data_IF_321900747653
#
_entry.id   IF_321900747653
#
_cell.length_a   1.000
_cell.length_b   1.000
_cell.length_c   1.000
_cell.angle_alpha   90.00
_cell.angle_beta   90.00
_cell.angle_gamma   90.00
#
_symmetry.space_group_name_H-M   'P 1'
#
loop_
_entity.id
_entity.type
_entity.pdbx_description
1 polymer ?
#
# COMPACT_ATOMS: atom_id res chain seq x y z
N UNK A 1 19.24 -19.24 17.26
CA UNK A 1 19.92 -19.14 15.44
C UNK A 1 18.82 -19.30 14.43
N UNK A 2 18.34 -18.26 13.73
CA UNK A 2 17.34 -17.36 12.72
C UNK A 2 18.04 -18.13 11.40
N UNK A 3 17.07 -18.87 10.50
CA UNK A 3 16.99 -19.12 9.17
C UNK A 3 18.43 -18.49 8.70
N UNK A 4 18.85 -16.87 8.54
CA UNK A 4 19.50 -16.16 7.92
C UNK A 4 20.43 -15.92 8.58
N UNK A 5 21.03 -16.57 10.08
CA UNK A 5 22.22 -17.02 10.54
C UNK A 5 22.66 -15.57 11.48
N UNK A 6 21.35 -15.09 11.53
CA UNK A 6 21.09 -13.83 12.68
C UNK A 6 21.18 -14.40 14.56
N UNK A 7 21.33 -14.03 15.22
CA UNK A 7 20.70 -13.81 16.61
C UNK A 7 19.10 -13.06 16.85
N UNK A 8 18.25 -14.05 17.75
CA UNK A 8 17.19 -13.34 17.66
C UNK A 8 17.09 -13.16 19.69
N UNK A 9 16.51 -11.71 19.84
CA UNK A 9 16.26 -12.09 21.11
C UNK A 9 14.89 -11.37 21.50
N UNK A 10 14.02 -12.22 22.37
CA UNK A 10 12.68 -11.49 22.65
C UNK A 10 12.81 -11.43 24.17
N UNK A 11 12.54 -9.86 24.30
CA UNK A 11 11.97 -9.69 25.68
C UNK A 11 11.00 -9.04 26.36
N UNK A 12 10.74 -9.89 27.01
CA UNK A 12 9.17 -10.09 27.44
C UNK A 12 9.04 -8.71 28.31
N UNK A 13 8.27 -7.99 28.75
CA UNK A 13 7.80 -7.39 29.76
C UNK A 13 6.39 -6.82 30.21
N UNK A 14 6.57 -7.45 31.02
CA UNK A 14 4.85 -7.48 32.04
C UNK A 14 4.61 -6.07 33.00
N UNK A 15 3.90 -5.28 32.43
CA UNK A 15 3.22 -4.01 33.51
C UNK A 15 1.87 -4.55 34.12
N UNK A 16 2.25 -4.39 35.03
CA UNK A 16 0.88 -4.46 35.84
C UNK A 16 0.32 -2.79 36.37
N UNK A 17 -0.97 -3.08 35.78
CA UNK A 17 -2.05 -2.32 34.84
C UNK A 17 -2.07 -1.61 36.51
N UNK A 18 -1.98 -1.83 37.38
CA UNK A 18 -1.95 -0.67 38.71
C UNK A 18 -1.42 -0.19 39.17
N UNK A 19 -0.20 0.03 38.27
CA UNK A 19 0.75 1.22 38.29
C UNK A 19 0.84 2.05 37.66
N UNK A 20 -0.06 1.78 36.30
CA UNK A 20 -0.23 2.40 34.71
C UNK A 20 -0.52 4.04 34.85
N UNK A 21 -1.51 4.31 36.12
CA UNK A 21 -1.78 5.19 35.96
C UNK A 21 -0.42 6.81 35.79
N UNK A 22 0.07 6.39 35.62
CA UNK A 22 1.62 6.82 35.40
C UNK A 22 2.26 6.88 34.36
N UNK A 23 2.71 7.45 33.73
CA UNK A 23 3.75 7.23 32.27
C UNK A 23 5.05 6.98 32.45
N UNK A 24 4.91 5.46 32.44
CA UNK A 24 6.06 4.81 32.38
C UNK A 24 6.77 4.23 31.11
N UNK A 25 8.04 4.76 31.12
CA UNK A 25 8.68 4.22 29.66
C UNK A 25 9.58 3.22 29.81
N UNK A 26 10.21 2.41 29.37
CA UNK A 26 10.86 1.10 29.62
C UNK A 26 12.02 2.07 28.83
N UNK A 27 13.60 2.22 29.03
CA UNK A 27 14.51 2.35 28.42
C UNK A 27 15.81 0.74 28.05
N UNK A 28 15.83 0.85 26.74
CA UNK A 28 16.30 -0.32 26.44
C UNK A 28 18.15 -0.21 26.06
N UNK A 29 18.92 -0.54 27.11
CA UNK A 29 20.58 -0.47 27.04
C UNK A 29 20.90 -1.58 26.26
N UNK A 30 21.59 -1.56 24.89
CA UNK A 30 22.34 -2.71 24.18
C UNK A 30 23.81 -2.30 24.37
N UNK A 31 24.25 -3.63 24.80
CA UNK A 31 25.62 -3.11 24.52
C UNK A 31 26.44 -4.28 23.28
N UNK A 32 27.59 -3.38 22.77
CA UNK A 32 27.95 -4.27 21.21
C UNK A 32 29.29 -3.96 20.66
N UNK A 33 30.00 -4.43 19.83
CA UNK A 33 30.92 -3.65 19.24
C UNK A 33 30.60 -3.10 18.20
N UNK A 34 31.27 -1.83 18.11
CA UNK A 34 31.71 -0.89 17.32
C UNK A 34 31.02 -1.59 16.11
N UNK A 35 29.89 -0.93 15.40
CA UNK A 35 29.95 -0.89 13.85
C UNK A 35 28.43 -2.27 13.43
N UNK A 36 28.48 -2.65 14.48
CA UNK A 36 27.07 -4.12 14.91
C UNK A 36 25.71 -3.34 14.49
N UNK A 37 24.84 -3.63 13.61
CA UNK A 37 23.76 -3.16 13.37
C UNK A 37 22.39 -4.36 14.13
N UNK A 38 21.65 -3.33 14.87
CA UNK A 38 20.91 -4.08 15.95
C UNK A 38 19.57 -3.14 15.36
N UNK A 39 18.10 -4.33 15.41
CA UNK A 39 17.11 -3.92 14.53
C UNK A 39 16.34 -4.53 16.28
N UNK A 40 15.24 -3.23 16.82
CA UNK A 40 14.36 -4.12 17.59
C UNK A 40 12.62 -3.59 16.92
N UNK A 41 12.18 -4.74 17.54
CA UNK A 41 10.59 -4.19 16.88
C UNK A 41 9.79 -4.12 18.37
N UNK A 42 8.83 -3.24 18.59
CA UNK A 42 8.06 -3.36 19.67
C UNK A 42 6.61 -3.64 19.22
N UNK A 43 6.49 -4.62 19.89
CA UNK A 43 5.12 -5.57 20.03
C UNK A 43 4.38 -5.60 21.26
N UNK A 44 2.67 -5.77 21.20
CA UNK A 44 1.85 -5.43 22.05
C UNK A 44 0.89 -6.87 21.86
N UNK A 45 1.46 -7.73 23.24
CA UNK A 45 0.78 -9.12 23.18
C UNK A 45 -0.58 -9.33 23.02
N UNK A 46 -1.11 -8.19 23.63
CA UNK A 46 -2.85 -8.13 23.80
C UNK A 46 -3.25 -6.95 22.93
N UNK A 47 -2.90 -6.97 21.95
CA UNK A 47 -3.29 -5.53 20.78
C UNK A 47 -4.66 -5.49 20.72
N UNK A 48 -5.89 -6.47 20.68
CA UNK A 48 -6.81 -6.91 20.25
C UNK A 48 -7.69 -6.20 21.07
N UNK A 49 -7.17 -6.14 22.18
CA UNK A 49 -8.09 -6.19 23.62
C UNK A 49 -8.31 -4.33 24.33
N UNK A 50 -6.98 -3.97 24.28
CA UNK A 50 -6.76 -3.01 25.00
C UNK A 50 -6.25 -1.55 23.98
N UNK A 51 -6.60 -2.04 22.61
CA UNK A 51 -6.10 -1.08 21.52
C UNK A 51 -4.58 -0.37 21.71
N UNK A 52 -3.59 -0.80 22.69
CA UNK A 52 -2.68 -0.22 22.96
C UNK A 52 -1.61 -0.91 22.33
N UNK A 53 -0.50 0.23 21.56
CA UNK A 53 0.34 -0.33 20.74
C UNK A 53 2.20 0.20 21.52
N UNK A 54 2.60 -0.82 21.41
CA UNK A 54 3.98 -0.56 21.97
C UNK A 54 4.76 0.28 20.96
N UNK A 55 5.53 1.35 21.27
CA UNK A 55 6.48 2.23 20.14
C UNK A 55 7.07 2.37 20.85
N UNK A 56 8.52 2.91 19.92
CA UNK A 56 9.58 3.93 20.47
C UNK A 56 9.11 4.96 20.16
N UNK A 57 9.84 5.85 21.47
CA UNK A 57 9.20 7.61 21.19
C UNK A 57 11.02 8.19 21.87
N UNK A 58 11.41 9.37 21.00
CA UNK A 58 12.14 10.13 21.23
C UNK A 58 11.35 11.53 22.62
N UNK A 59 11.95 10.99 23.92
CA UNK A 59 11.93 11.94 24.74
C UNK A 59 12.15 13.17 24.94
N UNK A 60 13.82 13.22 24.06
CA UNK A 60 14.70 14.40 24.25
C UNK A 60 15.48 14.41 25.58
N UNK A 61 15.89 12.55 26.03
CA UNK A 61 16.22 12.90 27.10
C UNK A 61 17.80 12.59 26.15
N UNK A 62 18.67 13.18 27.04
CA UNK A 62 20.27 12.86 26.87
C UNK A 62 20.87 11.90 26.68
N UNK A 63 21.62 11.40 25.53
CA UNK A 63 22.00 9.43 25.51
C UNK A 63 21.15 8.29 25.12
N UNK A 64 19.53 9.32 24.93
CA UNK A 64 18.18 8.18 24.22
C UNK A 64 17.98 8.40 22.94
N UNK A 65 17.57 7.28 21.88
CA UNK A 65 16.81 7.70 20.99
C UNK A 65 15.93 6.81 21.02
N UNK A 66 14.99 7.10 20.30
CA UNK A 66 13.79 6.47 19.34
C UNK A 66 14.05 5.30 18.60
N UNK A 67 15.43 5.64 17.88
CA UNK A 67 15.88 4.74 16.97
C UNK A 67 15.35 5.34 15.26
N UNK A 68 15.43 4.92 14.52
CA UNK A 68 14.89 4.87 12.85
C UNK A 68 13.89 4.10 12.73
N UNK A 69 12.52 4.53 12.17
CA UNK A 69 11.50 3.71 11.04
C UNK A 69 12.22 2.89 10.33
N UNK A 70 13.56 3.12 9.63
CA UNK A 70 14.05 2.49 8.62
C UNK A 70 13.73 0.97 8.91
N UNK A 71 13.42 0.25 8.34
CA UNK A 71 13.41 -1.21 8.22
C UNK A 71 12.13 -1.93 9.21
N UNK A 72 10.98 -0.84 9.82
CA UNK A 72 10.27 -1.40 9.50
C UNK A 72 8.90 -1.95 8.79
N UNK A 73 9.40 -2.38 7.80
CA UNK A 73 8.46 -3.34 7.07
C UNK A 73 8.21 -4.90 7.29
N UNK A 74 7.05 -5.17 7.25
CA UNK A 74 6.62 -6.20 8.44
C UNK A 74 7.38 -7.35 7.02
N UNK A 75 7.66 -8.84 7.72
CA UNK A 75 8.05 -10.01 7.41
C UNK A 75 7.39 -11.00 5.96
N UNK A 76 6.32 -11.03 6.11
CA UNK A 76 5.08 -11.44 4.72
C UNK A 76 5.33 -10.47 4.03
N UNK A 77 5.97 -9.10 3.70
CA UNK A 77 5.82 -7.96 2.44
C UNK A 77 7.48 -8.16 1.65
N UNK A 78 8.19 -9.06 2.48
CA UNK A 78 9.82 -9.26 2.27
C UNK A 78 10.04 -10.32 1.47
N UNK A 79 9.00 -10.73 0.50
CA UNK A 79 8.72 -12.26 -0.28
C UNK A 79 9.36 -11.94 -1.61
N UNK A 80 9.86 -12.38 -1.95
CA UNK A 80 10.32 -12.71 -3.37
C UNK A 80 9.53 -12.42 -4.27
N UNK A 81 8.51 -12.95 -4.17
CA UNK A 81 7.33 -13.03 -4.92
C UNK A 81 5.95 -12.17 -4.35
N UNK A 82 6.44 -11.20 -3.76
CA UNK A 82 5.19 -10.20 -3.16
C UNK A 82 5.75 -8.91 -3.22
N UNK A 83 4.26 -7.94 -3.70
CA UNK A 83 5.25 -6.61 -3.92
C UNK A 83 4.46 -6.18 -2.88
N UNK A 84 5.48 -5.35 -2.17
CA UNK A 84 5.46 -3.98 -1.44
C UNK A 84 4.25 -3.18 -1.73
N UNK A 85 3.28 -3.17 -0.79
CA UNK A 85 2.37 -1.62 -0.83
C UNK A 85 2.89 -0.86 0.12
N UNK A 86 3.09 0.57 -0.13
CA UNK A 86 3.44 1.92 0.86
C UNK A 86 1.77 2.32 0.47
N UNK A 87 2.14 3.25 1.98
CA UNK A 87 0.29 3.93 1.77
C UNK A 87 0.31 5.58 1.61
N UNK A 88 -0.22 6.41 0.93
CA UNK A 88 -0.30 7.77 0.61
C UNK A 88 -1.58 8.55 1.21
N UNK A 89 -1.39 9.70 1.44
CA UNK A 89 -3.32 10.26 1.97
C UNK A 89 -3.77 10.44 0.41
N UNK A 90 -5.29 10.53 0.60
CA UNK A 90 -5.96 10.88 -0.65
C UNK A 90 -6.94 11.51 -0.52
N UNK A 91 -6.93 12.02 0.82
CA UNK A 91 -8.31 12.80 1.47
C UNK A 91 -8.07 12.84 2.95
N UNK A 92 -7.98 14.41 3.40
CA UNK A 92 -7.64 14.77 4.52
C UNK A 92 -9.19 15.39 5.10
N UNK A 93 -10.52 15.26 4.32
CA UNK A 93 -11.42 15.41 5.56
C UNK A 93 -12.83 15.01 4.36
N UNK A 94 -13.82 14.54 5.13
CA UNK A 94 -15.12 13.96 4.10
C UNK A 94 -16.01 14.29 4.90
N UNK A 95 -17.57 14.32 4.22
CA UNK A 95 -18.59 14.39 4.88
C UNK A 95 -19.04 13.01 5.24
N UNK A 96 -20.12 13.65 6.40
CA UNK A 96 -21.15 12.23 6.96
C UNK A 96 -22.31 12.32 6.70
N UNK A 97 -23.01 11.19 6.90
CA UNK A 97 -24.63 11.06 6.42
C UNK A 97 -24.90 11.94 7.19
N UNK A 98 -24.95 12.64 8.74
CA UNK A 98 -25.32 13.99 9.11
C UNK A 98 -25.39 15.33 8.52
N UNK A 99 -24.68 15.23 7.60
CA UNK A 99 -24.30 16.47 7.01
C UNK A 99 -22.95 17.09 7.56
N UNK A 100 -22.45 16.43 8.46
CA UNK A 100 -21.18 17.85 9.33
C UNK A 100 -19.87 16.89 8.07
N UNK A 101 -18.75 17.77 8.83
CA UNK A 101 -17.34 17.22 8.01
C UNK A 101 -16.87 16.74 9.32
N UNK A 102 -15.94 15.27 8.86
CA UNK A 102 -15.39 14.75 9.54
C UNK A 102 -13.80 15.35 8.77
N UNK A 103 -12.60 15.25 9.44
CA UNK A 103 -11.17 15.52 9.10
C UNK A 103 -10.53 15.09 10.01
N UNK A 104 -9.02 14.63 9.24
CA UNK A 104 -7.59 14.66 9.93
C UNK A 104 -7.14 15.81 10.53
N UNK A 105 -6.51 15.86 11.24
CA UNK A 105 -5.90 16.77 11.81
C UNK A 105 -4.43 17.04 11.44
N UNK A 106 -3.32 18.15 11.74
CA UNK A 106 -1.99 17.95 11.15
C UNK A 106 -1.71 18.04 9.70
N UNK A 107 -0.65 18.66 9.72
CA UNK A 107 -0.12 18.24 8.07
C UNK A 107 0.35 16.83 7.88
N UNK A 108 0.81 15.98 8.72
CA UNK A 108 0.89 14.89 8.10
C UNK A 108 -0.18 14.37 7.45
N UNK A 109 -1.15 14.63 7.58
CA UNK A 109 -2.09 14.14 6.67
C UNK A 109 -2.82 14.93 5.26
N UNK A 110 -2.01 15.48 4.57
CA UNK A 110 -2.52 16.66 3.41
C UNK A 110 -2.42 15.56 2.21
N UNK A 111 -3.43 15.98 1.54
CA UNK A 111 -3.25 14.77 0.55
C UNK A 111 -2.24 15.19 -0.32
N UNK A 112 -1.93 13.71 -1.26
CA UNK A 112 -0.75 13.54 -1.73
C UNK A 112 0.52 13.29 -0.95
N UNK A 113 0.66 13.62 0.38
CA UNK A 113 1.83 13.33 0.91
C UNK A 113 1.73 11.75 1.68
N UNK A 114 3.03 11.08 2.00
CA UNK A 114 3.30 10.08 2.28
C UNK A 114 2.41 9.71 3.52
N UNK A 115 1.58 8.07 3.88
CA UNK A 115 1.33 8.29 5.26
C UNK A 115 2.21 8.21 6.64
N UNK A 116 2.36 8.69 7.75
CA UNK A 116 3.17 8.70 8.32
C UNK A 116 2.93 7.43 9.00
N UNK A 117 2.32 6.23 8.89
CA UNK A 117 1.81 4.91 9.41
C UNK A 117 2.85 3.99 7.87
N UNK A 118 3.18 4.71 7.14
CA UNK A 118 3.87 4.00 6.22
C UNK A 118 5.43 3.24 6.10
N UNK A 119 5.05 1.82 6.37
CA UNK A 119 6.51 1.04 6.39
C UNK A 119 7.38 1.24 5.58
N UNK A 120 8.65 1.25 5.68
CA UNK A 120 9.40 1.71 4.70
C UNK A 120 10.95 0.53 4.98
N UNK A 121 11.91 0.74 4.25
CA UNK A 121 13.35 0.19 4.74
C UNK A 121 14.07 -0.64 3.37
N UNK A 122 15.49 -0.58 3.68
CA UNK A 122 16.30 -1.66 3.16
C UNK A 122 16.59 -2.38 3.51
N UNK A 123 16.11 -3.92 3.04
CA UNK A 123 16.52 -5.55 3.56
C UNK A 123 17.93 -5.49 3.15
N UNK A 124 18.10 -6.65 4.23
CA UNK A 124 19.60 -7.47 4.07
C UNK A 124 20.56 -7.79 2.60
N UNK A 125 19.66 -7.43 1.50
CA UNK A 125 20.19 -8.11 0.28
C UNK A 125 20.19 -6.50 -0.69
N UNK A 126 19.78 -5.86 -0.19
CA UNK A 126 20.31 -4.42 -0.70
C UNK A 126 18.67 -4.22 -1.24
N UNK A 127 17.54 -4.56 -0.95
CA UNK A 127 16.00 -4.46 -1.98
C UNK A 127 15.30 -3.39 -0.73
N UNK A 128 15.36 -2.45 -1.17
CA UNK A 128 14.38 -1.21 -0.27
C UNK A 128 12.71 -1.87 -0.92
N UNK A 129 12.07 -1.65 0.21
CA UNK A 129 10.57 -2.07 -0.14
C UNK A 129 10.08 -0.43 0.75
N UNK A 130 8.86 -0.38 0.51
CA UNK A 130 8.26 -1.01 -0.32
C UNK A 130 8.12 -0.86 -1.65
N UNK A 131 7.46 -1.74 -2.58
CA UNK A 131 8.30 -1.50 -4.17
C UNK A 131 7.20 -0.31 -4.62
N UNK A 132 5.76 0.55 -4.67
CA UNK A 132 4.98 1.23 -4.40
C UNK A 132 4.44 1.41 -3.26
N UNK A 133 3.56 2.89 -3.64
CA UNK A 133 2.56 3.40 -2.67
C UNK A 133 1.52 3.76 -3.59
N UNK A 134 0.52 3.45 -2.68
CA UNK A 134 -1.10 3.68 -3.09
C UNK A 134 -1.84 4.23 -2.48
N UNK A 135 -2.97 4.50 -2.24
CA UNK A 135 -4.09 4.99 -1.51
C UNK A 135 -4.77 4.58 -0.60
N UNK A 136 -4.15 4.41 0.78
CA UNK A 136 -4.15 4.30 2.10
C UNK A 136 -4.75 5.34 3.16
N UNK A 137 -4.95 6.11 3.17
CA UNK A 137 -5.59 7.08 4.05
C UNK A 137 -6.60 7.95 3.45
N UNK A 138 -8.06 7.95 4.34
CA UNK A 138 -8.70 8.96 3.96
C UNK A 138 -9.69 7.71 2.77
N UNK A 139 -9.90 6.52 2.93
CA UNK A 139 -10.34 5.78 2.36
C UNK A 139 -12.11 5.49 2.76
N UNK A 140 -12.77 5.85 1.69
CA UNK A 140 -14.31 5.60 1.98
C UNK A 140 -14.40 4.17 1.15
N UNK A 141 -15.46 3.19 2.09
CA UNK A 141 -15.41 2.00 1.67
C UNK A 141 -16.41 1.49 2.03
N UNK A 142 -17.10 0.66 1.16
CA UNK A 142 -18.55 0.09 2.21
C UNK A 142 -17.96 -1.36 3.36
N UNK A 143 -18.57 -1.56 4.09
CA UNK A 143 -18.54 -1.88 5.16
C UNK A 143 -19.64 -3.01 5.35
N UNK A 144 -19.29 -4.07 6.37
CA UNK A 144 -20.03 -5.41 6.36
C UNK A 144 -20.99 -5.14 7.17
N UNK A 145 -22.34 -5.51 6.69
CA UNK A 145 -23.23 -5.39 7.40
C UNK A 145 -23.47 -6.10 8.68
N UNK A 146 -22.77 -7.22 9.38
CA UNK A 146 -22.68 -7.82 10.24
C UNK A 146 -21.21 -7.06 11.51
N UNK A 147 -20.60 -5.68 10.46
CA UNK A 147 -19.69 -5.03 11.97
C UNK A 147 -20.27 -4.68 12.72
N UNK A 148 -20.09 -5.17 14.10
CA UNK A 148 -20.87 -4.33 15.26
C UNK A 148 -20.22 -3.13 15.84
N UNK A 149 -18.73 -2.58 15.60
CA UNK A 149 -18.40 -1.43 15.98
C UNK A 149 -18.38 -0.29 15.57
N UNK A 150 -19.61 -0.48 14.34
CA UNK A 150 -19.84 0.68 13.42
C UNK A 150 -20.92 2.20 14.41
N UNK A 151 -19.34 3.23 14.68
CA UNK A 151 -20.15 4.55 14.95
C UNK A 151 -21.14 4.69 13.80
N UNK A 152 -22.50 5.07 14.55
CA UNK A 152 -23.61 5.50 13.14
C UNK A 152 -23.37 6.95 13.47
N UNK A 153 -22.50 7.37 14.17
CA UNK A 153 -22.84 8.80 13.92
C UNK A 153 -21.11 9.57 12.71
N UNK A 154 -20.66 8.68 12.77
CA UNK A 154 -18.88 8.75 11.69
C UNK A 154 -19.17 7.81 10.45
N UNK A 155 -20.53 7.36 9.65
CA UNK A 155 -20.94 7.19 8.89
C UNK A 155 -20.85 8.01 7.69
N UNK A 156 -19.95 7.82 6.69
CA UNK A 156 -20.05 8.47 5.18
C UNK A 156 -21.31 8.11 4.23
N UNK A 157 -21.81 7.28 4.41
CA UNK A 157 -23.07 6.56 3.23
C UNK A 157 -23.54 5.66 4.34
N UNK A 158 -25.14 5.48 3.45
CA UNK A 158 -26.09 4.33 4.15
C UNK A 158 -27.03 3.56 3.18
N UNK A 159 -27.24 2.69 2.35
CA UNK A 159 -28.30 1.96 1.52
C UNK A 159 -29.25 1.16 2.52
N UNK A 160 -30.08 0.91 2.47
CA UNK A 160 -31.31 0.33 3.47
C UNK A 160 -31.74 -0.93 1.86
N UNK A 161 -31.72 -1.98 2.28
CA UNK A 161 -32.12 -2.95 1.43
C UNK A 161 -32.25 -4.75 2.07
N UNK A 162 -33.19 -5.17 1.57
CA UNK A 162 -33.55 -6.73 1.87
C UNK A 162 -33.60 -6.80 4.01
N UNK A 163 -34.15 -5.78 4.11
CA UNK A 163 -34.02 -5.40 5.94
C UNK A 163 -32.72 -5.21 6.65
N UNK A 164 -31.80 -5.37 5.87
CA UNK A 164 -30.37 -4.91 6.14
C UNK A 164 -30.10 -3.42 6.14
N UNK A 165 -28.94 -2.99 6.67
CA UNK A 165 -28.47 -1.43 6.13
C UNK A 165 -26.99 -1.93 5.66
N UNK A 166 -26.19 -1.51 4.55
CA UNK A 166 -24.94 -1.24 4.31
C UNK A 166 -24.36 -0.16 4.44
N UNK A 167 -23.47 0.00 5.35
CA UNK A 167 -22.74 1.14 5.85
C UNK A 167 -21.35 1.80 4.24
N UNK A 168 -20.75 2.73 4.45
CA UNK A 168 -19.97 3.22 3.96
C UNK A 168 -19.01 4.06 5.25
N UNK A 169 -17.66 4.08 5.44
CA UNK A 169 -17.07 4.12 6.50
C UNK A 169 -15.93 4.57 5.79
N UNK A 170 -14.63 5.25 6.66
CA UNK A 170 -13.84 6.26 6.29
C UNK A 170 -12.33 5.32 6.89
N UNK A 171 -11.86 4.77 6.24
CA UNK A 171 -10.83 4.15 7.01
C UNK A 171 -9.07 4.36 6.54
N UNK A 172 -8.19 4.06 7.32
CA UNK A 172 -6.77 4.21 7.23
C UNK A 172 -5.86 3.16 7.86
N UNK A 173 -4.95 3.25 6.62
CA UNK A 173 -4.24 1.91 6.66
C UNK A 173 -3.36 1.35 5.62
N UNK A 174 -1.77 0.94 5.60
CA UNK A 174 -1.49 0.00 4.90
C UNK A 174 -2.47 -0.91 4.08
N UNK A 175 -3.30 -1.34 4.91
CA UNK A 175 -4.45 -2.72 5.10
C UNK A 175 -5.51 -1.78 4.08
N UNK A 176 -5.25 -0.81 3.67
CA UNK A 176 -6.41 0.08 2.28
C UNK A 176 -5.52 0.03 1.24
N UNK A 177 -4.18 0.22 1.37
CA UNK A 177 -3.66 0.49 0.39
C UNK A 177 -3.08 -0.52 -0.33
N UNK A 178 -3.09 -1.71 0.30
CA UNK A 178 -2.82 -2.80 -0.33
C UNK A 178 -3.61 -3.30 -1.05
N UNK A 179 -5.42 -3.60 -0.87
CA UNK A 179 -6.32 -4.17 -1.56
C UNK A 179 -6.58 -3.00 -2.85
N UNK A 180 -6.43 -1.63 -2.13
CA UNK A 180 -6.50 -1.01 -3.92
C UNK A 180 -5.68 -1.38 -4.79
N UNK A 181 -4.23 -1.53 -4.64
CA UNK A 181 -3.24 -2.13 -5.69
C UNK A 181 -3.71 -3.31 -6.13
N UNK A 182 -3.69 -4.53 -5.13
CA UNK A 182 -4.76 -5.55 -5.60
C UNK A 182 -5.58 -5.52 -7.22
N UNK A 183 -6.43 -4.22 -6.63
CA UNK A 183 -7.48 -4.32 -7.95
C UNK A 183 -7.13 -3.79 -9.11
N UNK A 184 -6.08 -2.84 -8.74
CA UNK A 184 -5.02 -2.45 -10.10
C UNK A 184 -4.45 -3.48 -10.62
N UNK A 185 -4.23 -4.52 -10.02
CA UNK A 185 -3.48 -5.83 -10.70
C UNK A 185 -4.07 -6.56 -11.36
N UNK A 186 -5.29 -6.62 -10.86
CA UNK A 186 -6.82 -7.68 -11.07
C UNK A 186 -7.07 -7.06 -12.41
N UNK A 187 -7.08 -5.84 -12.77
CA UNK A 187 -7.56 -5.11 -14.32
C UNK A 187 -6.09 -5.55 -15.13
N UNK A 188 -4.73 -5.33 -14.69
CA UNK A 188 -3.76 -5.35 -15.55
C UNK A 188 -3.76 -7.14 -15.98
N UNK A 189 -4.04 -7.58 -15.13
CA UNK A 189 -3.72 -9.54 -15.57
C UNK A 189 -5.15 -9.60 -15.87
N UNK A 190 -6.51 -9.20 -15.79
CA UNK A 190 -7.53 -9.47 -17.12
C UNK A 190 -7.28 -8.86 -18.33
N UNK A 191 -6.17 -7.63 -18.67
CA UNK A 191 -5.82 -7.19 -20.04
C UNK A 191 -4.95 -8.34 -20.25
N UNK A 192 -3.72 -8.85 -19.25
CA UNK A 192 -2.70 -9.73 -19.92
C UNK A 192 -2.43 -10.98 -18.76
N UNK A 193 -3.25 -12.14 -18.67
CA UNK A 193 -3.25 -12.84 -17.38
C UNK A 193 -1.99 -13.69 -17.81
N UNK A 194 -0.91 -13.02 -18.53
CA UNK A 194 0.22 -14.14 -18.25
C UNK A 194 1.17 -13.23 -17.94
N UNK A 195 0.83 -12.05 -17.09
CA UNK A 195 1.61 -11.30 -16.28
C UNK A 195 2.06 -11.95 -14.85
N UNK A 196 3.54 -11.98 -14.92
CA UNK A 196 4.49 -12.24 -13.27
C UNK A 196 4.21 -11.08 -12.35
N UNK A 197 4.46 -11.92 -11.24
CA UNK A 197 4.89 -10.58 -10.05
C UNK A 197 6.10 -9.68 -11.02
N UNK A 198 7.41 -10.13 -11.21
CA UNK A 198 8.00 -9.64 -11.71
C UNK A 198 7.82 -8.31 -13.19
N UNK A 199 6.83 -9.09 -13.88
CA UNK A 199 5.94 -8.22 -15.09
C UNK A 199 5.56 -6.94 -14.08
N UNK A 200 4.81 -7.27 -13.19
CA UNK A 200 4.23 -6.18 -12.52
C UNK A 200 4.69 -5.08 -11.74
N UNK A 201 6.10 -5.71 -11.07
CA UNK A 201 6.94 -4.81 -10.56
C UNK A 201 7.36 -3.93 -11.73
N UNK A 202 7.86 -4.64 -12.53
CA UNK A 202 8.79 -4.38 -14.05
C UNK A 202 7.42 -2.31 -14.91
N UNK A 203 6.16 -3.12 -14.51
CA UNK A 203 5.00 -1.94 -15.28
C UNK A 203 5.42 -0.98 -14.18
N UNK A 204 4.89 -1.31 -12.50
CA UNK A 204 4.62 -0.37 -11.26
C UNK A 204 6.12 0.89 -11.73
N UNK A 205 7.53 0.04 -11.72
CA UNK A 205 8.46 0.73 -12.24
C UNK A 205 8.17 2.10 -12.98
N UNK A 206 8.03 1.65 -14.00
CA UNK A 206 7.95 2.48 -15.44
C UNK A 206 6.61 3.08 -15.91
N UNK A 207 6.08 2.89 -14.71
CA UNK A 207 4.27 4.17 -14.80
C UNK A 207 4.06 4.70 -13.81
N UNK A 208 4.58 4.42 -12.05
CA UNK A 208 4.37 4.87 -10.93
C UNK A 208 4.56 6.24 -11.45
N UNK A 209 3.74 7.84 -10.73
CA UNK A 209 3.87 8.62 -10.61
C UNK A 209 4.42 9.25 -10.02
N UNK A 210 5.59 10.28 -10.53
CA UNK A 210 6.44 10.98 -9.11
C UNK A 210 6.00 12.74 -9.31
N UNK A 211 5.03 12.52 -8.45
CA UNK A 211 5.07 14.34 -7.80
C UNK A 211 6.06 15.19 -7.29
N UNK A 212 5.23 16.40 -6.99
CA UNK A 212 6.51 16.85 -6.36
C UNK A 212 6.57 16.51 -4.58
N UNK A 213 5.67 15.52 -4.16
CA UNK A 213 5.35 14.95 -2.81
C UNK A 213 6.71 14.06 -2.96
N UNK A 214 6.55 13.38 -3.84
CA UNK A 214 6.97 12.04 -4.36
C UNK A 214 9.09 12.44 -4.33
N UNK A 215 9.16 13.63 -4.99
CA UNK A 215 10.52 14.04 -5.63
C UNK A 215 11.36 14.98 -4.68
N UNK A 216 10.14 15.38 -3.69
CA UNK A 216 10.92 16.38 -2.33
C UNK A 216 10.80 15.53 -1.41
N UNK A 217 10.71 14.28 -1.38
CA UNK A 217 10.67 13.55 -0.51
C UNK A 217 12.54 13.27 0.43
N UNK A 218 12.51 13.69 1.32
CA UNK A 218 14.30 13.37 1.88
C UNK A 218 14.94 11.77 1.96
N UNK A 219 13.67 10.68 2.37
CA UNK A 219 13.83 9.33 2.17
C UNK A 219 12.74 8.83 1.04
N UNK A 220 13.66 8.54 -0.07
CA UNK A 220 13.14 7.89 -1.73
C UNK A 220 12.36 6.77 -1.36
N UNK A 221 12.66 5.64 -0.29
CA UNK A 221 12.96 4.72 0.01
C UNK A 221 11.19 4.70 0.58
N UNK A 222 10.01 5.79 1.14
CA UNK A 222 8.83 5.76 1.41
C UNK A 222 8.16 5.62 0.45
N UNK A 223 8.77 5.42 -0.70
CA UNK A 223 7.61 5.82 -2.16
C UNK A 223 8.05 4.55 -3.05
N UNK A 224 8.78 3.64 -2.78
CA UNK A 224 9.28 2.79 -3.80
C UNK A 224 9.45 3.46 -5.74
N UNK A 225 8.83 3.10 -6.48
CA UNK A 225 8.44 3.34 -7.59
C UNK A 225 8.08 5.06 -7.39
N UNK A 226 6.75 5.35 -7.03
CA UNK A 226 6.19 6.03 -6.63
C UNK A 226 4.94 5.85 -6.28
N UNK A 227 3.56 6.83 -6.82
CA UNK A 227 2.66 6.53 -6.83
C UNK A 227 1.80 5.70 -7.80
N UNK A 228 1.22 4.74 -7.70
CA UNK A 228 0.24 3.70 -8.15
C UNK A 228 -0.27 4.71 -9.34
N UNK A 229 -0.10 4.48 -10.92
CA UNK A 229 -0.80 5.11 -11.48
C UNK A 229 -1.54 4.01 -12.10
N UNK A 230 -2.84 4.00 -12.28
CA UNK A 230 -3.63 1.89 -13.09
C UNK A 230 -3.42 2.48 -14.58
N UNK A 231 -4.07 3.73 -14.96
CA UNK A 231 -4.30 4.04 -16.17
C UNK A 231 -2.80 3.93 -17.03
N UNK A 232 -1.97 4.69 -16.25
CA UNK A 232 -0.70 4.19 -17.10
C UNK A 232 -0.02 3.04 -16.96
N UNK A 233 -0.13 2.22 -15.86
CA UNK A 233 -0.40 0.71 -16.17
C UNK A 233 -0.74 -0.22 -16.78
N UNK A 234 -1.88 0.04 -17.45
CA UNK A 234 -2.80 -0.81 -17.74
C UNK A 234 -2.54 -0.58 -19.57
N UNK A 235 -2.02 0.77 -19.67
CA UNK A 235 -1.70 1.12 -21.47
C UNK A 235 -0.64 0.50 -21.25
N UNK A 236 0.25 0.62 -20.42
CA UNK A 236 1.62 -0.11 -20.41
C UNK A 236 1.78 -1.80 -20.84
N UNK A 237 0.85 -2.50 -20.24
CA UNK A 237 0.28 -3.90 -20.54
C UNK A 237 -0.22 -4.28 -21.47
N UNK A 238 -1.07 -3.48 -22.64
CA UNK A 238 -1.67 -3.26 -23.35
C UNK A 238 -0.31 -3.17 -24.76
N UNK A 239 0.19 -2.10 -24.74
CA UNK A 239 1.49 -1.62 -25.41
C UNK A 239 2.40 -2.46 -25.80
N UNK A 240 2.50 -3.16 -24.18
CA UNK A 240 3.65 -4.22 -24.35
C UNK A 240 2.77 -5.88 -25.20
N UNK A 241 1.45 -6.22 -25.10
CA UNK A 241 0.82 -7.54 -25.49
C UNK A 241 1.12 -7.25 -27.34
N UNK A 242 0.66 -5.71 -27.57
CA UNK A 242 0.09 -5.02 -28.88
C UNK A 242 2.42 -5.58 -29.56
N UNK A 243 3.10 -4.97 -29.00
CA UNK A 243 4.55 -5.28 -29.53
C UNK A 243 4.36 -6.60 -29.57
N UNK A 244 3.99 -7.67 -28.88
CA UNK A 244 4.47 -9.02 -28.80
C UNK A 244 3.30 -9.64 -29.61
N UNK A 245 2.32 -9.29 -30.02
CA UNK A 245 1.05 -9.94 -30.52
C UNK A 245 1.36 -9.29 -32.28
N UNK A 246 2.49 -8.36 -32.34
CA UNK A 246 3.48 -7.90 -34.08
C UNK A 246 4.19 -9.10 -34.13
N UNK A 247 4.93 -9.75 -33.38
CA UNK A 247 5.92 -10.67 -33.22
C UNK A 247 5.66 -12.24 -33.60
N UNK A 248 4.26 -12.49 -33.14
CA UNK A 248 3.56 -13.77 -33.76
C UNK A 248 2.71 -13.85 -34.62
N UNK A 249 2.74 -13.35 -35.99
CA UNK A 249 1.39 -13.25 -36.58
C UNK A 249 1.19 -15.13 -36.68
N UNK A 250 1.98 -15.82 -35.86
CA UNK A 250 1.73 -17.24 -37.03
C UNK A 250 0.28 -18.05 -35.34
N UNK A 251 -0.38 -17.24 -34.87
CA UNK A 251 -1.28 -17.91 -33.74
C UNK A 251 -2.58 -16.98 -34.46
N UNK A 252 -3.55 -18.41 -34.10
CA UNK A 252 -4.92 -18.37 -34.68
C UNK A 252 -5.88 -16.76 -34.22
N UNK A 253 -5.22 -16.11 -34.16
CA UNK A 253 -5.66 -14.67 -33.65
C UNK A 253 -5.84 -14.16 -34.62
N UNK A 254 -6.83 -13.25 -35.23
CA UNK A 254 -7.60 -12.64 -36.38
C UNK A 254 -7.68 -11.23 -36.63
N UNK A 255 -6.36 -10.59 -35.43
CA UNK A 255 -6.86 -9.25 -34.84
C UNK A 255 -5.72 -8.67 -34.54
N UNK A 256 -4.98 -7.49 -34.85
CA UNK A 256 -4.05 -6.54 -34.16
C UNK A 256 -4.26 -5.36 -34.08
N UNK A 257 -4.61 -4.93 -32.27
CA UNK A 257 -4.79 -3.51 -32.56
C UNK A 257 -3.64 -2.62 -31.97
N UNK A 258 -3.22 -1.64 -33.05
CA UNK A 258 -2.14 -0.71 -32.64
C UNK A 258 -2.69 0.80 -32.59
N UNK A 259 -2.19 1.29 -31.50
CA UNK A 259 -2.56 2.06 -30.72
C UNK A 259 -2.17 3.66 -31.59
N UNK A 260 -3.13 4.61 -32.00
CA UNK A 260 -2.77 5.64 -32.40
C UNK A 260 -2.59 6.99 -31.76
N UNK A 261 -2.51 8.28 -31.90
CA UNK A 261 -2.80 9.26 -31.13
C UNK A 261 -4.50 9.85 -31.08
N UNK A 262 -5.10 8.76 -31.82
CA UNK A 262 -7.14 8.98 -31.07
C UNK A 262 -7.20 7.84 -31.36
N UNK A 263 -7.27 6.65 -31.09
CA UNK A 263 -7.22 5.29 -30.86
C UNK A 263 -6.74 4.13 -31.48
N UNK A 264 -7.57 3.47 -32.09
CA UNK A 264 -6.07 2.33 -32.33
C UNK A 264 -6.82 2.05 -34.20
N UNK A 265 -5.68 1.22 -35.04
CA UNK A 265 -5.34 0.86 -35.75
C UNK A 265 -6.04 -0.68 -35.82
N UNK A 266 -7.31 -1.21 -36.04
CA UNK A 266 -7.31 -2.75 -35.72
C UNK A 266 -6.62 -3.34 -37.34
N UNK A 267 -6.02 -4.42 -37.43
CA UNK A 267 -5.59 -5.19 -38.74
C UNK A 267 -6.25 -6.55 -38.54
N UNK A 268 -6.60 -6.80 -39.60
CA UNK A 268 -7.41 -8.31 -39.29
C UNK A 268 -6.90 -9.15 -40.74
N UNK A 269 -6.08 -10.53 -39.88
CA UNK A 269 -5.62 -11.28 -40.86
C UNK A 269 -7.08 -12.45 -41.89
N UNK A 270 -7.00 -12.12 -42.79
CA UNK A 270 -7.79 -12.61 -43.40
C UNK A 270 -8.76 -12.56 -44.63
N UNK A 271 -9.42 -13.38 -45.52
CA UNK A 271 -10.35 -12.52 -46.73
C UNK A 271 -11.87 -12.36 -46.35
N UNK A 272 -12.30 -12.32 -45.08
CA UNK A 272 -13.43 -12.00 -44.55
C UNK A 272 -13.77 -10.25 -44.23
N UNK A 273 -15.00 -9.31 -44.59
CA UNK A 273 -14.99 -8.61 -44.09
C UNK A 273 -15.03 -8.55 -42.35
N UNK A 274 -14.77 -7.87 -41.26
CA UNK A 274 -14.87 -7.84 -40.06
C UNK A 274 -16.34 -6.24 -39.75
N UNK A 275 -17.14 -7.07 -39.02
CA UNK A 275 -18.36 -5.46 -38.66
C UNK A 275 -17.49 -5.11 -37.35
N UNK A 276 -16.96 -4.05 -37.20
CA UNK A 276 -16.51 -3.82 -35.77
C UNK A 276 -17.22 -2.68 -35.24
N UNK A 277 -17.57 -3.27 -33.76
CA UNK A 277 -18.55 -1.98 -33.05
C UNK A 277 -18.15 -1.86 -32.12
N UNK A 278 -17.21 -0.27 -31.99
CA UNK A 278 -17.07 0.00 -30.45
C UNK A 278 -17.99 0.27 -30.11
N UNK A 279 -18.15 0.06 -28.79
CA UNK A 279 -18.58 0.48 -27.67
C UNK A 279 -18.03 1.32 -27.08
N UNK A 280 -18.51 2.60 -26.36
CA UNK A 280 -18.13 3.74 -26.04
C UNK A 280 -18.50 3.41 -24.18
#
# INVERSE_FOLDING_TARGET
>A
DTYSGRYGVTINHHLDMKVASTRSYIGIIIEGEPGQRINMYANCANQSDTGVYSTFIDRNIDGWSAGSPDGSINDMACGENVIAIGSFNTRKQWPLINGSVRRYSGSGYDEGKISGFSSYGTMSDGTTLPDVAAPGCGIISSVSGYYSRLNEAAICGMVSGNARKYHWDNMQGTSMAAPFASGVFALWLEADPTLTVADIKRIVKATSKRDSYVASDDVPAHWGAGKLDALAGIKKVLDDKASVGAIFADDERNFILTPTDGGYNVYVAGESALDVTLYD
#
